data_IF_766096036096
#
_entry.id   IF_766096036096
#
_cell.length_a   1.000
_cell.length_b   1.000
_cell.length_c   1.000
_cell.angle_alpha   90.00
_cell.angle_beta   90.00
_cell.angle_gamma   90.00
#
_symmetry.space_group_name_H-M   'P 1'
#
loop_
_entity.id
_entity.type
_entity.pdbx_description
1 polymer ?
#
# COMPACT_ATOMS: atom_id res chain seq x y z
N UNK A 1 -10.37 41.00 -31.55
CA UNK A 1 -9.88 40.09 -30.69
C UNK A 1 -9.37 40.43 -29.62
N UNK A 2 -8.50 41.65 -29.93
CA UNK A 2 -8.11 42.63 -28.61
C UNK A 2 -9.53 42.79 -27.43
N UNK A 3 -10.64 43.31 -27.64
CA UNK A 3 -11.53 43.40 -26.92
C UNK A 3 -12.39 42.42 -26.08
N UNK A 4 -12.07 40.93 -26.88
CA UNK A 4 -12.66 39.76 -26.39
C UNK A 4 -11.70 39.53 -24.78
N UNK A 5 -10.11 40.06 -24.95
CA UNK A 5 -8.69 39.27 -24.46
C UNK A 5 -8.95 40.28 -22.98
N UNK A 6 -9.25 41.72 -23.40
CA UNK A 6 -9.49 42.65 -22.26
C UNK A 6 -10.74 42.61 -21.69
N UNK A 7 -11.57 41.79 -21.73
CA UNK A 7 -13.13 41.65 -21.27
C UNK A 7 -12.93 40.76 -20.10
N UNK A 8 -13.77 40.84 -18.88
CA UNK A 8 -13.98 40.02 -17.99
C UNK A 8 -14.00 38.39 -18.28
N UNK A 9 -15.09 38.12 -19.40
CA UNK A 9 -15.45 36.84 -19.71
C UNK A 9 -13.91 36.40 -20.41
N UNK A 10 -13.23 37.07 -21.50
CA UNK A 10 -12.32 36.53 -22.14
C UNK A 10 -11.22 36.35 -21.61
N UNK A 11 -10.96 37.25 -19.52
CA UNK A 11 -9.87 36.52 -18.94
C UNK A 11 -10.71 35.34 -18.38
N UNK A 12 -11.77 35.18 -18.09
CA UNK A 12 -12.12 33.79 -17.54
C UNK A 12 -12.04 32.88 -18.52
N UNK A 13 -11.93 33.06 -19.68
CA UNK A 13 -12.16 31.76 -20.46
C UNK A 13 -10.76 31.65 -20.82
N UNK A 14 -9.68 32.12 -20.79
CA UNK A 14 -8.16 32.03 -20.93
C UNK A 14 -7.82 31.41 -19.41
N UNK A 15 -8.12 31.98 -17.98
CA UNK A 15 -8.04 30.90 -16.81
C UNK A 15 -8.60 29.92 -17.15
N UNK A 16 -9.68 29.36 -17.08
CA UNK A 16 -10.60 28.31 -17.13
C UNK A 16 -9.38 27.19 -18.15
N UNK A 17 -9.24 27.76 -19.86
CA UNK A 17 -8.31 26.98 -20.39
C UNK A 17 -7.21 26.60 -19.89
N UNK A 18 -6.21 27.70 -19.24
CA UNK A 18 -4.89 27.27 -18.32
C UNK A 18 -5.00 26.36 -17.49
N UNK A 19 -6.17 26.70 -16.86
CA UNK A 19 -6.65 25.28 -15.74
C UNK A 19 -6.48 23.77 -16.26
N UNK A 20 -7.78 23.45 -17.14
CA UNK A 20 -8.00 22.31 -17.94
C UNK A 20 -6.62 21.93 -18.70
N UNK A 21 -5.90 22.72 -19.41
CA UNK A 21 -4.21 22.39 -19.70
C UNK A 21 -3.86 22.33 -18.64
N UNK A 22 -3.45 22.54 -17.68
CA UNK A 22 -2.55 21.82 -16.36
C UNK A 22 -3.05 20.53 -15.96
N UNK A 23 -3.94 20.39 -15.87
CA UNK A 23 -4.67 19.42 -15.48
C UNK A 23 -4.32 18.26 -16.49
N UNK A 24 -4.63 18.87 -17.57
CA UNK A 24 -4.41 17.52 -18.81
C UNK A 24 -3.20 17.31 -18.71
N UNK A 25 -2.07 18.26 -18.12
CA UNK A 25 -1.04 17.80 -18.28
C UNK A 25 -0.75 16.98 -16.98
N UNK A 26 -0.62 17.34 -16.12
CA UNK A 26 -0.72 16.28 -14.56
C UNK A 26 -1.22 15.39 -15.22
N UNK A 27 -2.33 14.92 -15.60
CA UNK A 27 -2.96 13.83 -15.92
C UNK A 27 -2.07 12.96 -16.78
N UNK A 28 -2.04 13.15 -17.88
CA UNK A 28 -0.71 12.87 -18.55
C UNK A 28 0.41 12.13 -18.12
N UNK A 29 1.33 13.17 -17.22
CA UNK A 29 2.62 12.96 -16.75
C UNK A 29 2.67 12.86 -15.34
N UNK A 30 1.19 11.67 -14.91
CA UNK A 30 0.80 11.57 -13.69
C UNK A 30 1.99 10.02 -13.05
N UNK A 31 2.29 9.18 -14.16
CA UNK A 31 2.69 8.11 -13.63
C UNK A 31 4.54 8.39 -13.30
N UNK A 32 4.91 9.62 -13.99
CA UNK A 32 6.58 9.62 -13.83
C UNK A 32 7.19 10.56 -12.80
N UNK A 33 6.04 11.78 -12.66
CA UNK A 33 6.43 13.04 -11.52
C UNK A 33 5.62 13.02 -10.37
N UNK A 34 4.12 13.31 -10.46
CA UNK A 34 3.15 13.38 -9.84
C UNK A 34 2.71 12.92 -9.27
N UNK A 35 2.68 11.26 -8.98
CA UNK A 35 2.58 10.36 -8.39
C UNK A 35 2.86 10.18 -6.87
N UNK A 36 4.33 10.50 -7.04
CA UNK A 36 5.29 10.90 -6.37
C UNK A 36 4.97 11.92 -5.30
N UNK A 37 4.90 12.90 -5.97
CA UNK A 37 4.57 14.25 -4.98
C UNK A 37 3.02 13.81 -4.42
N UNK A 38 1.86 13.80 -4.84
CA UNK A 38 0.63 12.57 -4.37
C UNK A 38 0.66 12.18 -3.32
N UNK A 39 1.67 10.97 -3.15
CA UNK A 39 2.04 10.07 -2.39
C UNK A 39 2.67 10.30 -1.21
N UNK A 40 3.29 11.39 -0.85
CA UNK A 40 4.54 12.25 -0.57
C UNK A 40 2.74 13.50 0.20
N UNK A 41 2.44 14.19 -0.36
CA UNK A 41 1.34 15.32 0.30
C UNK A 41 0.28 15.06 1.20
N UNK A 42 0.13 13.52 0.28
CA UNK A 42 -1.18 12.79 0.99
C UNK A 42 -0.86 12.54 2.26
N UNK A 43 0.34 11.44 1.95
CA UNK A 43 0.79 10.76 3.54
C UNK A 43 0.83 12.02 4.69
N UNK A 44 1.86 12.98 3.93
CA UNK A 44 1.70 14.51 5.06
C UNK A 44 0.60 14.95 5.94
N UNK A 45 -0.39 15.11 5.29
CA UNK A 45 -1.31 15.23 5.46
C UNK A 45 -2.47 14.59 6.30
N UNK A 46 -2.15 13.52 5.77
CA UNK A 46 -2.57 11.78 6.80
C UNK A 46 -1.89 11.72 7.78
N UNK A 47 -0.70 11.48 7.85
CA UNK A 47 0.22 11.96 9.20
C UNK A 47 0.58 13.01 10.26
N UNK A 48 0.17 14.09 9.65
CA UNK A 48 -0.22 15.28 10.75
C UNK A 48 -1.81 14.97 11.31
N UNK A 49 -2.91 14.74 10.48
CA UNK A 49 -4.00 14.80 11.28
C UNK A 49 -4.25 13.43 11.86
N UNK A 50 -3.43 12.25 12.00
CA UNK A 50 -3.26 11.28 12.69
C UNK A 50 -2.35 10.99 13.64
N UNK A 51 -1.62 12.63 13.99
CA UNK A 51 -0.16 12.09 14.78
C UNK A 51 -0.78 12.25 15.95
N UNK A 52 -2.39 12.56 16.75
CA UNK A 52 -2.48 12.00 18.14
C UNK A 52 -2.19 10.23 18.06
N UNK A 53 -3.43 9.75 17.12
CA UNK A 53 -3.16 8.32 17.16
C UNK A 53 -1.90 7.69 17.38
N UNK A 54 -0.59 8.14 16.40
CA UNK A 54 0.48 7.80 16.97
C UNK A 54 1.19 7.87 18.25
N UNK A 55 0.83 9.20 18.37
CA UNK A 55 1.39 9.62 20.04
C UNK A 55 0.75 8.26 20.95
N UNK A 56 -0.52 8.02 20.86
CA UNK A 56 -1.54 6.89 21.63
C UNK A 56 -0.41 5.54 21.14
N UNK A 57 -0.27 5.05 19.89
CA UNK A 57 0.30 4.09 19.81
C UNK A 57 1.51 3.39 20.42
N UNK A 58 2.42 4.73 20.21
CA UNK A 58 3.56 4.89 20.63
C UNK A 58 3.99 4.28 22.31
N UNK A 59 2.71 5.34 23.40
CA UNK A 59 2.75 5.41 24.48
C UNK A 59 2.32 3.52 24.71
N UNK A 60 1.45 3.36 24.38
CA UNK A 60 1.24 1.89 24.45
C UNK A 60 1.64 0.86 24.47
N UNK A 61 2.63 1.44 23.04
CA UNK A 61 3.66 -0.06 22.44
C UNK A 61 5.13 0.16 23.76
N UNK A 62 5.60 1.81 24.09
CA UNK A 62 6.40 1.80 25.14
C UNK A 62 6.17 0.91 26.61
N UNK A 63 4.63 0.89 26.61
CA UNK A 63 3.92 -0.02 27.82
C UNK A 63 4.66 -1.59 27.42
N UNK A 64 3.65 -2.13 26.70
CA UNK A 64 3.81 -3.22 26.27
C UNK A 64 5.69 -3.68 25.98
N UNK A 65 6.60 -2.76 25.76
CA UNK A 65 8.09 -2.68 25.90
C UNK A 65 8.42 -2.99 27.14
N UNK A 66 7.75 -2.09 27.71
CA UNK A 66 8.33 -2.34 29.62
C UNK A 66 8.22 -3.67 30.02
N UNK A 67 6.96 -4.05 29.72
CA UNK A 67 6.74 -5.30 30.45
C UNK A 67 7.14 -6.54 29.50
N UNK A 68 8.02 -6.72 28.89
CA UNK A 68 8.31 -7.75 27.61
C UNK A 68 7.24 -8.35 27.21
N UNK A 69 6.43 -7.27 26.81
CA UNK A 69 5.56 -7.75 25.45
C UNK A 69 5.65 -8.18 24.07
N UNK A 70 6.49 -7.36 23.49
CA UNK A 70 7.61 -6.63 22.64
C UNK A 70 8.59 -6.51 22.44
N UNK A 71 9.48 -6.82 21.57
CA UNK A 71 11.14 -6.73 21.63
C UNK A 71 11.22 -5.24 21.04
N UNK A 72 10.94 -4.53 20.18
CA UNK A 72 10.57 -3.53 19.62
C UNK A 72 9.37 -2.40 19.42
N UNK A 73 9.18 -1.43 19.06
CA UNK A 73 8.02 -0.69 18.95
C UNK A 73 7.43 -0.66 17.45
N UNK A 74 8.86 -0.80 16.56
CA UNK A 74 8.82 -1.03 15.14
C UNK A 74 9.34 -2.51 14.24
N UNK A 75 8.55 -3.25 13.95
CA UNK A 75 9.18 -4.05 13.11
C UNK A 75 9.32 -3.92 11.53
N UNK A 76 10.54 -4.12 11.10
CA UNK A 76 11.33 -4.10 9.86
C UNK A 76 10.82 -5.38 8.93
N UNK A 77 10.59 -5.52 7.84
CA UNK A 77 9.93 -6.06 6.77
C UNK A 77 10.89 -6.06 5.80
N UNK A 78 11.92 -6.57 4.92
CA UNK A 78 12.43 -6.61 3.59
C UNK A 78 11.54 -7.10 2.55
N UNK A 79 11.23 -6.43 1.88
CA UNK A 79 10.35 -6.79 0.68
C UNK A 79 11.21 -6.48 -0.67
N UNK A 80 11.03 -7.17 -1.76
CA UNK A 80 11.86 -7.19 -3.00
C UNK A 80 11.13 -5.88 -3.78
N UNK A 81 12.52 -5.07 -4.44
CA UNK A 81 11.96 -4.49 -5.62
C UNK A 81 12.23 -5.03 -7.21
N UNK A 82 11.96 -4.15 -8.18
CA UNK A 82 12.56 -4.52 -9.10
C UNK A 82 14.03 -4.72 -9.51
N UNK A 83 14.70 -4.24 -9.15
CA UNK A 83 16.15 -4.54 -9.74
C UNK A 83 16.81 -5.89 -8.63
N UNK A 84 15.96 -6.37 -8.11
CA UNK A 84 16.46 -7.38 -7.12
C UNK A 84 17.07 -6.81 -5.78
N UNK A 85 16.83 -5.53 -5.64
CA UNK A 85 17.33 -4.67 -4.48
C UNK A 85 15.84 -4.63 -3.53
N UNK A 86 16.26 -4.79 -1.97
CA UNK A 86 15.03 -5.06 -0.71
C UNK A 86 14.87 -3.07 -0.72
N UNK A 87 14.17 -3.33 0.13
CA UNK A 87 13.25 -2.20 0.76
C UNK A 87 13.04 -2.86 2.13
N UNK A 88 12.93 -2.12 3.27
CA UNK A 88 12.44 -2.50 4.22
C UNK A 88 11.25 -1.42 4.80
N UNK A 89 10.26 -2.18 5.08
CA UNK A 89 8.63 -1.44 5.07
C UNK A 89 8.94 -1.66 6.75
N UNK A 90 8.48 -0.66 7.42
CA UNK A 90 7.67 -0.53 8.86
C UNK A 90 6.64 -1.18 9.16
N UNK A 91 6.03 -1.53 10.32
CA UNK A 91 5.22 -1.73 10.90
C UNK A 91 4.88 -1.65 12.27
N UNK A 92 4.18 -1.25 12.93
CA UNK A 92 4.30 -1.40 14.55
C UNK A 92 4.04 -3.24 15.22
N UNK A 93 4.89 -3.11 16.00
CA UNK A 93 5.20 -4.65 16.34
C UNK A 93 3.70 -5.07 17.42
N UNK A 94 3.00 -6.17 17.22
CA UNK A 94 1.63 -6.41 17.50
C UNK A 94 2.08 -7.98 17.86
N UNK A 95 3.26 -8.30 18.19
CA UNK A 95 3.56 -9.65 18.33
C UNK A 95 5.57 -9.90 19.01
N UNK A 96 5.29 -10.90 19.78
CA UNK A 96 6.51 -11.20 20.35
C UNK A 96 7.40 -12.13 19.46
N UNK A 97 8.59 -12.37 19.75
CA UNK A 97 9.38 -13.18 19.09
C UNK A 97 9.32 -14.87 18.57
N UNK A 98 8.41 -15.14 19.37
CA UNK A 98 7.38 -16.22 19.28
C UNK A 98 6.33 -16.22 18.22
N UNK A 99 5.99 -14.78 17.99
CA UNK A 99 5.34 -14.84 16.85
C UNK A 99 3.73 -14.74 17.24
N UNK A 100 3.74 -14.81 18.83
CA UNK A 100 1.91 -15.04 19.36
C UNK A 100 1.98 -13.14 19.59
N UNK A 101 0.72 -12.82 19.66
CA UNK A 101 0.35 -11.66 20.08
C UNK A 101 0.58 -10.92 21.00
N UNK A 102 1.23 -9.93 21.18
CA UNK A 102 1.76 -9.18 22.48
C UNK A 102 1.26 -8.40 23.17
N UNK A 103 0.22 -9.89 24.12
CA UNK A 103 -1.18 -9.20 24.91
C UNK A 103 -2.26 -8.44 24.90
N UNK A 104 -2.98 -7.54 25.83
CA UNK A 104 -3.82 -6.88 24.78
C UNK A 104 -3.14 -5.52 24.16
N UNK A 105 -2.12 -5.06 24.03
CA UNK A 105 -2.09 -4.18 22.83
C UNK A 105 -1.68 -5.13 21.62
N UNK A 106 -1.44 -6.21 21.65
CA UNK A 106 -1.16 -6.75 20.44
C UNK A 106 -2.42 -6.65 19.86
N UNK A 107 -3.43 -7.67 20.26
CA UNK A 107 -4.55 -7.93 20.09
C UNK A 107 -5.71 -6.30 19.52
N UNK A 108 -5.18 -5.67 20.45
CA UNK A 108 -6.40 -4.20 20.21
C UNK A 108 -5.28 -3.65 18.42
N UNK A 109 -3.69 -3.82 18.24
CA UNK A 109 -3.29 -3.46 17.12
C UNK A 109 -3.30 -4.05 15.79
N UNK A 110 -3.72 -5.44 16.12
CA UNK A 110 -4.23 -6.11 15.24
C UNK A 110 -5.34 -6.17 14.63
N UNK A 111 -6.66 -5.91 15.79
CA UNK A 111 -8.04 -6.12 15.66
C UNK A 111 -8.34 -4.86 14.40
N UNK A 112 -7.64 -3.38 15.34
CA UNK A 112 -7.87 -2.16 14.71
C UNK A 112 -7.09 -1.83 13.24
N UNK A 113 -6.42 -2.95 12.94
CA UNK A 113 -5.61 -2.85 11.65
C UNK A 113 -4.25 -1.86 11.85
N UNK A 114 -4.28 -1.10 13.09
CA UNK A 114 -3.27 -0.13 13.43
C UNK A 114 -1.99 -0.29 13.11
N UNK A 115 -1.58 -1.74 12.97
CA UNK A 115 0.04 -1.82 12.80
C UNK A 115 0.20 -1.38 11.69
N UNK A 116 -0.02 -1.45 10.60
CA UNK A 116 0.27 -0.27 9.28
C UNK A 116 0.38 0.47 9.06
N UNK A 117 -0.18 1.98 10.13
CA UNK A 117 -0.13 2.77 10.09
C UNK A 117 1.60 3.49 9.75
N UNK A 118 2.15 3.05 10.56
CA UNK A 118 3.68 3.41 10.20
C UNK A 118 4.16 3.56 8.76
N UNK A 119 3.67 2.28 8.26
CA UNK A 119 3.96 2.27 6.81
C UNK A 119 3.44 3.63 5.81
N UNK A 120 2.66 4.92 6.68
CA UNK A 120 2.65 6.33 6.33
C UNK A 120 4.22 7.02 6.35
N UNK A 121 5.14 6.95 7.38
CA UNK A 121 6.33 7.10 7.16
C UNK A 121 6.98 6.83 6.48
N UNK A 122 6.96 5.41 5.94
CA UNK A 122 7.53 4.69 4.52
C UNK A 122 6.92 5.17 3.37
N UNK A 123 6.05 6.07 3.26
CA UNK A 123 5.54 6.72 2.22
C UNK A 123 6.15 8.25 1.72
N UNK A 124 6.14 8.89 3.27
CA UNK A 124 6.77 9.81 2.94
C UNK A 124 8.46 10.13 2.71
N UNK A 125 9.18 8.95 3.41
CA UNK A 125 10.46 8.35 2.69
C UNK A 125 10.53 8.06 1.04
N UNK A 126 9.59 7.72 0.99
CA UNK A 126 9.32 6.97 -1.09
C UNK A 126 9.58 5.79 -1.16
N UNK A 127 9.95 4.71 0.44
CA UNK A 127 9.81 3.57 0.58
C UNK A 127 8.75 3.08 -0.44
N UNK A 128 7.61 3.45 0.07
CA UNK A 128 6.57 2.87 -0.64
C UNK A 128 5.56 3.84 -0.92
N UNK A 129 4.84 3.64 -1.69
CA UNK A 129 3.36 3.97 -2.07
C UNK A 129 1.99 4.75 -1.68
N UNK A 130 1.26 5.50 -1.30
CA UNK A 130 0.35 5.37 -0.70
C UNK A 130 -1.11 4.40 -1.53
N UNK A 131 -0.72 4.11 -2.44
CA UNK A 131 -1.92 2.97 -3.48
C UNK A 131 -0.82 2.35 -4.52
N UNK A 132 -0.67 1.64 -4.41
CA UNK A 132 0.20 0.34 -5.01
C UNK A 132 -0.04 -0.92 -4.61
N UNK A 133 0.70 -1.48 -5.32
CA UNK A 133 1.17 -2.98 -4.70
C UNK A 133 1.15 -3.80 -3.68
N UNK A 134 0.93 -5.49 -3.08
CA UNK A 134 1.25 -6.19 -2.14
C UNK A 134 2.35 -6.04 -2.22
N UNK A 135 3.43 -6.14 -1.36
CA UNK A 135 4.35 -6.37 -0.98
C UNK A 135 5.09 -8.25 -0.78
N UNK A 136 5.89 -8.12 -1.56
CA UNK A 136 6.73 -9.54 -1.57
C UNK A 136 7.58 -9.58 -0.99
N UNK A 137 8.57 -10.85 0.05
CA UNK A 137 9.46 -10.92 0.41
C UNK A 137 10.33 -11.68 -1.08
N UNK A 138 11.82 -11.31 -0.74
CA UNK A 138 12.82 -11.82 -1.51
C UNK A 138 12.74 -13.39 -2.26
N UNK A 139 12.17 -14.05 -1.23
CA UNK A 139 12.08 -15.67 -1.84
C UNK A 139 10.47 -15.49 -2.25
N UNK A 140 9.54 -15.13 -1.71
CA UNK A 140 8.11 -14.71 -2.88
C UNK A 140 8.71 -14.50 -4.36
N UNK A 141 9.25 -13.48 -4.41
CA UNK A 141 9.45 -13.21 -5.74
C UNK A 141 10.32 -13.74 -6.67
N UNK A 142 10.96 -15.04 -6.25
CA UNK A 142 12.01 -15.68 -6.87
C UNK A 142 10.76 -16.90 -7.34
N UNK A 143 9.31 -17.15 -6.98
CA UNK A 143 8.19 -18.18 -7.45
C UNK A 143 7.45 -17.23 -8.63
N UNK A 144 7.81 -15.90 -8.83
CA UNK A 144 6.80 -15.10 -10.04
C UNK A 144 7.48 -15.32 -11.54
N UNK A 145 6.52 -16.20 -11.93
CA UNK A 145 7.11 -15.73 -13.33
C UNK A 145 7.05 -14.35 -13.94
N UNK A 146 7.89 -14.65 -15.25
CA UNK A 146 8.41 -13.82 -16.29
C UNK A 146 7.57 -12.38 -16.49
N UNK A 147 6.20 -13.12 -16.39
CA UNK A 147 5.54 -11.98 -16.90
C UNK A 147 4.77 -11.42 -15.51
N UNK A 148 4.85 -11.94 -14.31
CA UNK A 148 4.24 -11.78 -13.01
C UNK A 148 5.38 -10.86 -12.58
N UNK A 149 6.63 -10.55 -12.39
CA UNK A 149 7.89 -9.63 -12.02
C UNK A 149 7.74 -8.53 -12.63
N UNK A 150 7.03 -8.06 -13.94
CA UNK A 150 6.53 -6.95 -14.54
C UNK A 150 5.87 -5.99 -13.79
N UNK A 151 5.18 -6.45 -12.47
CA UNK A 151 4.34 -5.74 -11.74
C UNK A 151 5.36 -4.88 -10.68
N UNK A 152 6.68 -5.02 -10.48
CA UNK A 152 7.20 -4.96 -9.68
C UNK A 152 7.90 -3.62 -10.07
N UNK A 153 7.41 -2.51 -11.53
CA UNK A 153 7.68 -1.81 -12.22
C UNK A 153 6.78 -0.50 -11.50
N UNK A 154 5.57 -0.79 -10.55
CA UNK A 154 5.08 -0.19 -9.70
C UNK A 154 5.57 -0.39 -7.93
N UNK A 155 5.22 0.49 -7.41
CA UNK A 155 5.51 0.58 -6.03
C UNK A 155 5.03 -0.23 -5.12
N UNK A 156 5.56 -0.77 -4.07
CA UNK A 156 3.92 -1.32 -3.03
C UNK A 156 3.25 -0.32 -2.63
N UNK A 157 1.99 -0.73 -2.32
CA UNK A 157 1.12 0.22 -1.29
C UNK A 157 0.89 0.27 -0.01
N UNK A 158 0.16 1.11 0.66
CA UNK A 158 -0.38 0.72 1.94
C UNK A 158 -2.25 0.44 1.23
N UNK A 159 -2.66 0.68 0.34
CA UNK A 159 -3.93 0.38 -0.37
C UNK A 159 -3.24 -0.59 -1.38
N UNK A 160 -3.89 -1.42 -1.70
CA UNK A 160 -3.88 -2.71 -2.89
C UNK A 160 -5.21 -2.08 -3.93
N UNK A 161 -4.73 -1.89 -4.88
CA UNK A 161 -6.00 -1.79 -6.34
C UNK A 161 -6.70 -2.70 -6.41
N UNK A 162 -6.51 -4.48 -5.75
CA UNK A 162 -7.21 -5.11 -5.46
C UNK A 162 -8.78 -4.92 -4.73
N UNK A 163 -8.91 -4.05 -4.15
CA UNK A 163 -10.18 -3.16 -3.45
C UNK A 163 -11.29 -2.34 -4.22
N UNK A 164 -10.98 -2.32 -5.21
CA UNK A 164 -11.78 -1.86 -6.67
C UNK A 164 -12.57 -3.34 -7.03
N UNK A 165 -11.99 -4.88 -7.16
CA UNK A 165 -12.56 -6.06 -8.08
C UNK A 165 -12.15 -6.78 -7.39
N UNK A 166 -11.64 -6.84 -5.78
CA UNK A 166 -11.34 -7.91 -5.31
C UNK A 166 -13.23 -8.13 -4.40
N UNK A 167 -12.88 -9.97 -3.98
CA UNK A 167 -14.07 -10.05 -3.03
C UNK A 167 -13.39 -11.36 -1.98
N UNK A 168 -14.53 -12.08 -1.15
CA UNK A 168 -13.78 -12.87 -0.27
C UNK A 168 -13.28 -14.18 -1.05
N UNK A 169 -13.17 -14.27 -1.86
CA UNK A 169 -12.92 -15.86 -3.04
C UNK A 169 -11.42 -15.32 -3.62
N UNK A 170 -11.57 -13.97 -3.60
CA UNK A 170 -10.05 -13.99 -4.32
C UNK A 170 -9.14 -14.20 -3.81
N UNK A 171 -8.22 -14.97 -4.61
CA UNK A 171 -6.62 -15.38 -4.62
C UNK A 171 -5.66 -14.71 -5.34
N UNK A 172 -4.75 -15.26 -5.04
CA UNK A 172 -2.84 -14.88 -5.58
C UNK A 172 -3.36 -14.88 -7.20
N UNK A 173 -4.05 -15.42 -7.88
CA UNK A 173 -3.88 -15.55 -9.26
C UNK A 173 -4.36 -14.76 -10.04
N UNK A 174 -5.86 -13.95 -9.04
CA UNK A 174 -6.73 -12.86 -9.12
C UNK A 174 -6.14 -11.77 -9.21
N UNK A 175 -5.01 -11.67 -7.46
CA UNK A 175 -4.70 -10.50 -7.19
C UNK A 175 -3.09 -10.03 -7.90
N UNK A 176 -2.27 -11.30 -8.54
CA UNK A 176 -1.11 -10.84 -9.40
C UNK A 176 -1.82 -10.33 -10.66
N UNK A 177 -3.09 -10.99 -11.32
CA UNK A 177 -3.65 -10.13 -12.69
C UNK A 177 -4.02 -8.47 -12.20
N UNK A 178 -4.65 -8.45 -10.88
CA UNK A 178 -4.94 -7.08 -10.89
C UNK A 178 -3.72 -6.34 -10.11
N UNK A 179 -2.80 -6.72 -10.13
CA UNK A 179 -1.64 -5.99 -9.69
C UNK A 179 -0.89 -5.61 -11.15
N UNK A 180 -1.26 -6.39 -11.65
CA UNK A 180 -0.11 -6.18 -13.03
C UNK A 180 -0.70 -5.26 -13.85
N UNK A 181 -2.33 -5.34 -14.25
CA UNK A 181 -2.94 -4.61 -14.73
C UNK A 181 -2.78 -3.00 -14.12
N UNK A 182 -3.27 -2.76 -13.01
CA UNK A 182 -2.60 -1.79 -12.29
C UNK A 182 -0.83 -1.17 -12.63
N UNK A 183 0.09 -2.22 -12.41
CA UNK A 183 1.49 -1.55 -12.69
C UNK A 183 1.58 -0.53 -14.04
N UNK A 184 1.11 -1.51 -14.94
CA UNK A 184 0.98 -1.00 -16.20
C UNK A 184 0.01 0.02 -17.19
N UNK A 185 -1.08 0.61 -16.23
CA UNK A 185 -2.57 1.61 -16.13
C UNK A 185 -2.50 2.52 -15.02
N UNK A 186 -1.52 2.73 -14.10
CA UNK A 186 -2.10 3.65 -13.06
C UNK A 186 -2.21 4.85 -13.47
N UNK A 187 -3.27 5.54 -13.27
CA UNK A 187 -3.34 6.94 -13.57
C UNK A 187 -3.87 7.29 -12.27
N UNK A 188 -4.16 8.81 -11.79
CA UNK A 188 -4.73 9.72 -11.72
C UNK A 188 -6.20 9.68 -10.97
N UNK A 189 -7.26 9.25 -11.85
CA UNK A 189 -8.59 8.49 -11.50
C UNK A 189 -8.15 7.52 -11.15
N UNK A 190 -7.62 6.33 -11.50
CA UNK A 190 -7.54 5.13 -11.00
C UNK A 190 -7.10 5.28 -9.47
N UNK A 191 -6.16 5.86 -9.17
CA UNK A 191 -5.37 6.12 -7.40
C UNK A 191 -6.97 6.70 -7.01
N UNK A 192 -7.33 7.59 -7.60
CA UNK A 192 -8.70 8.48 -6.55
C UNK A 192 -10.09 7.26 -6.73
N UNK A 193 -10.31 6.69 -7.53
CA UNK A 193 -10.95 5.41 -7.61
C UNK A 193 -11.15 4.36 -6.60
N UNK A 194 -9.22 3.97 -6.54
CA UNK A 194 -8.84 2.99 -5.86
C UNK A 194 -9.68 3.63 -3.89
N UNK A 195 -8.54 4.83 -4.10
CA UNK A 195 -8.87 5.36 -2.04
C UNK A 195 -9.70 5.81 -2.07
N UNK A 196 -11.10 6.10 -2.68
CA UNK A 196 -12.62 6.21 -2.25
C UNK A 196 -13.15 4.93 -2.39
N UNK A 197 -13.37 4.04 -3.26
CA UNK A 197 -13.86 2.68 -2.70
C UNK A 197 -13.49 2.25 -1.52
N UNK A 198 -11.89 2.28 -1.08
CA UNK A 198 -11.29 1.84 -0.08
C UNK A 198 -11.83 2.93 1.30
N UNK A 199 -12.15 4.01 1.08
CA UNK A 199 -12.65 4.76 2.14
C UNK A 199 -13.72 4.36 2.62
N UNK A 200 -14.67 4.43 1.78
CA UNK A 200 -16.31 4.29 1.45
C UNK A 200 -16.24 2.60 2.29
N UNK A 201 -15.54 1.75 1.85
CA UNK A 201 -15.44 0.39 2.66
C UNK A 201 -15.17 0.45 3.97
N UNK A 202 -14.52 1.29 4.63
CA UNK A 202 -13.85 1.22 5.69
C UNK A 202 -14.92 2.22 6.65
N UNK A 203 -16.04 3.42 6.14
CA UNK A 203 -16.76 3.64 6.51
C UNK A 203 -17.89 2.78 6.98
N UNK A 204 -18.18 2.05 5.74
CA UNK A 204 -19.50 0.82 6.38
C UNK A 204 -19.08 -0.28 6.73
N UNK A 205 -17.76 -0.28 7.57
CA UNK A 205 -17.38 -0.95 8.30
C UNK A 205 -16.78 -2.22 7.71
N UNK A 206 -16.76 -2.33 6.57
CA UNK A 206 -16.29 -3.49 5.84
C UNK A 206 -15.24 -3.59 5.91
N UNK A 207 -14.85 -5.21 6.47
CA UNK A 207 -13.56 -5.62 6.97
C UNK A 207 -12.37 -6.19 5.44
N UNK A 208 -11.10 -5.30 5.08
CA UNK A 208 -10.58 -6.01 4.03
C UNK A 208 -10.94 -7.46 3.43
N UNK A 209 -12.14 -7.52 3.29
CA UNK A 209 -12.91 -9.05 2.38
C UNK A 209 -12.34 -8.65 1.11
N UNK A 210 -12.24 -8.06 -0.08
CA UNK A 210 -11.29 -8.09 -0.65
C UNK A 210 -10.18 -8.12 -0.86
N UNK A 211 -9.46 -8.65 -0.03
CA UNK A 211 -8.18 -9.18 -0.11
C UNK A 211 -8.62 -11.22 -0.09
N UNK A 212 -9.20 -11.23 0.01
CA UNK A 212 -9.86 -12.94 0.03
C UNK A 212 -8.82 -13.62 0.86
N UNK A 213 -8.92 -14.76 0.21
CA UNK A 213 -7.77 -15.63 0.82
C UNK A 213 -6.24 -15.56 0.69
N UNK A 214 -5.83 -14.56 0.42
CA UNK A 214 -4.83 -13.61 0.05
C UNK A 214 -4.33 -12.70 1.45
N UNK A 215 -4.91 -12.59 2.24
CA UNK A 215 -4.97 -12.28 3.83
C UNK A 215 -4.97 -13.29 4.76
N UNK A 216 -5.18 -14.68 4.71
CA UNK A 216 -4.76 -15.26 5.53
C UNK A 216 -3.46 -16.43 5.38
N UNK A 217 -3.04 -16.64 3.84
CA UNK A 217 -1.88 -17.21 3.59
C UNK A 217 -1.14 -16.56 2.87
N UNK A 218 0.01 -16.90 3.25
CA UNK A 218 0.98 -16.43 2.39
C UNK A 218 1.01 -17.08 1.29
N UNK A 219 2.05 -15.67 -0.53
CA UNK A 219 2.44 -16.50 -1.38
C UNK A 219 2.89 -17.90 -1.47
N UNK A 220 3.73 -18.13 -0.34
CA UNK A 220 4.60 -19.16 -0.42
C UNK A 220 3.38 -20.63 -0.40
N UNK A 221 2.43 -19.94 1.19
CA UNK A 221 1.36 -21.20 1.32
C UNK A 221 0.26 -21.80 0.12
N UNK A 222 -0.16 -20.87 -0.61
CA UNK A 222 -0.35 -21.01 -1.96
C UNK A 222 -0.04 -21.61 -3.14
N UNK A 223 1.67 -21.08 -3.14
CA UNK A 223 2.10 -22.10 -4.13
C UNK A 223 2.23 -23.68 -3.45
N UNK A 224 2.58 -23.82 -2.35
CA UNK A 224 2.89 -25.10 -1.54
C UNK A 224 1.37 -26.03 -1.79
N UNK A 225 0.22 -25.67 -1.24
CA UNK A 225 -1.11 -26.14 -1.46
C UNK A 225 -1.33 -26.63 -3.06
N UNK A 226 -0.50 -25.55 -4.12
CA UNK A 226 -1.17 -25.65 -5.29
C UNK A 226 0.21 -26.84 -5.94
N UNK A 227 0.88 -27.61 -5.10
CA UNK A 227 1.85 -28.01 -5.84
C UNK A 227 2.70 -27.72 -6.68
N UNK A 228 2.60 -26.73 -6.67
CA UNK A 228 3.74 -25.31 -7.40
C UNK A 228 5.44 -24.86 -7.11
N UNK A 229 5.27 -25.65 -5.56
CA UNK A 229 6.45 -25.90 -4.90
C UNK A 229 6.83 -26.91 -4.24
N UNK A 230 8.09 -27.18 -4.01
CA UNK A 230 8.07 -28.11 -3.27
C UNK A 230 8.39 -28.16 -1.37
N UNK A 231 8.41 -28.76 -0.64
CA UNK A 231 8.68 -28.28 0.98
C UNK A 231 9.87 -27.42 1.12
N UNK A 232 10.81 -28.28 0.57
CA UNK A 232 12.43 -27.99 0.52
C UNK A 232 12.29 -26.63 0.15
N UNK A 233 12.15 -25.83 -0.95
CA UNK A 233 11.96 -24.77 -1.61
C UNK A 233 11.10 -23.59 -0.68
N UNK A 234 9.77 -24.42 -0.28
CA UNK A 234 9.36 -23.62 0.70
C UNK A 234 9.87 -22.68 2.11
N UNK A 235 10.60 -24.07 2.69
CA UNK A 235 11.57 -23.60 3.69
C UNK A 235 12.45 -22.81 3.38
N UNK A 236 13.41 -23.16 2.05
CA UNK A 236 14.69 -22.29 1.56
C UNK A 236 14.33 -20.56 1.27
N UNK A 237 12.76 -20.69 0.95
CA UNK A 237 12.42 -19.05 0.61
C UNK A 237 11.75 -18.73 1.49
N UNK A 238 11.47 -19.15 3.02
CA UNK A 238 11.38 -18.58 4.38
C UNK A 238 12.34 -17.96 5.10
N UNK A 239 13.47 -18.82 4.56
CA UNK A 239 15.03 -17.97 5.33
C UNK A 239 15.32 -16.76 5.01
#
# INVERSE_FOLDING_TARGET
>A
MEEFLSSWYGILTLVLFDVVAIFAIVCITYRWLFKRIFDFLFSLICTVLLSPLFIYILVRANGAKKRGEIAGVTRWTAYAKKNGKTVKLSAFESRNEAGELAGSYGEWLEKTKLFALAGLLDVLVGKRSFIGLKAFTRGETAFLEEVQADRLIAKTGLINPLVVCGDADTDYAEMLESDQKYAWNFSFFGDCKIFFTWLLGKIRGESNEYLGKTRERSFLDYLLERGKITQAEYAAAKE
#
